data_IF_537485259761
#
_entry.id   IF_537485259761
#
_cell.length_a   1.000
_cell.length_b   1.000
_cell.length_c   1.000
_cell.angle_alpha   90.00
_cell.angle_beta   90.00
_cell.angle_gamma   90.00
#
_symmetry.space_group_name_H-M   'P 1'
#
loop_
_entity.id
_entity.type
_entity.pdbx_description
1 polymer ?
#
# COMPACT_ATOMS: atom_id res chain seq x y z
N UNK A 1 53.20 -8.40 -26.68
CA UNK A 1 52.77 -8.75 -25.50
C UNK A 1 51.30 -8.18 -25.60
N UNK A 2 50.38 -8.64 -25.84
CA UNK A 2 48.90 -7.55 -25.85
C UNK A 2 48.12 -8.07 -24.66
N UNK A 3 48.18 -7.04 -23.97
CA UNK A 3 47.26 -7.25 -22.50
C UNK A 3 45.76 -7.23 -23.10
N UNK A 4 44.89 -8.04 -23.37
CA UNK A 4 43.58 -7.93 -23.07
C UNK A 4 42.56 -7.18 -21.76
N UNK A 5 42.73 -6.64 -21.94
CA UNK A 5 41.50 -5.91 -20.68
C UNK A 5 40.01 -6.29 -21.10
N UNK A 6 40.31 -7.24 -20.16
CA UNK A 6 38.77 -7.73 -20.63
C UNK A 6 37.81 -6.69 -19.42
N UNK A 7 37.28 -5.79 -20.06
CA UNK A 7 35.80 -5.11 -19.51
C UNK A 7 34.93 -5.99 -19.01
N UNK A 8 34.99 -6.24 -17.92
CA UNK A 8 33.57 -6.73 -17.23
C UNK A 8 32.68 -5.51 -16.86
N UNK A 9 31.97 -5.52 -18.00
CA UNK A 9 30.48 -4.74 -18.06
C UNK A 9 29.89 -5.35 -17.05
N UNK A 10 29.81 -4.98 -15.62
CA UNK A 10 29.32 -5.16 -14.46
C UNK A 10 27.39 -4.83 -14.90
N UNK A 11 26.82 -5.00 -15.97
CA UNK A 11 25.51 -4.45 -16.14
C UNK A 11 24.62 -4.78 -14.98
N UNK A 12 24.75 -3.65 -13.82
CA UNK A 12 23.54 -3.26 -13.39
C UNK A 12 22.58 -2.71 -13.82
N UNK A 13 21.54 -3.50 -14.31
CA UNK A 13 20.56 -3.53 -14.69
C UNK A 13 19.63 -2.20 -13.63
N UNK A 14 18.92 -1.59 -13.67
CA UNK A 14 18.15 -0.97 -12.56
C UNK A 14 17.47 -1.91 -11.59
N UNK A 15 18.32 -2.11 -10.52
CA UNK A 15 17.76 -2.33 -9.60
C UNK A 15 16.72 -1.96 -9.09
N UNK A 16 15.52 -2.01 -9.76
CA UNK A 16 14.16 -0.82 -8.82
C UNK A 16 13.94 -1.88 -7.61
N UNK A 17 14.66 -1.33 -6.71
CA UNK A 17 14.08 -1.63 -5.10
C UNK A 17 12.97 -1.18 -4.61
N UNK A 18 11.89 -1.50 -5.63
CA UNK A 18 10.44 -1.39 -5.33
C UNK A 18 10.34 -2.91 -4.37
N UNK A 19 9.99 -2.83 -3.30
CA UNK A 19 9.68 -4.12 -2.36
C UNK A 19 7.91 -4.63 -3.23
N UNK A 20 7.46 -5.39 -2.52
CA UNK A 20 6.90 -6.00 -2.98
C UNK A 20 5.41 -5.16 -3.93
N UNK A 21 4.70 -6.16 -5.02
CA UNK A 21 3.72 -5.41 -5.24
C UNK A 21 2.09 -5.27 -4.59
N UNK A 22 1.79 -4.42 -4.94
CA UNK A 22 0.60 -3.64 -4.47
C UNK A 22 -0.16 -4.38 -3.82
N UNK A 23 -0.68 -5.97 -4.76
CA UNK A 23 -1.59 -6.53 -4.51
C UNK A 23 -1.08 -7.67 -3.48
N UNK A 24 0.42 -8.22 -3.46
CA UNK A 24 0.71 -8.24 -2.00
C UNK A 24 0.93 -8.30 -0.80
N UNK A 25 1.05 -6.51 -0.54
CA UNK A 25 1.53 -5.85 -0.14
C UNK A 25 -0.63 -5.79 0.45
N UNK A 26 -1.23 -5.87 -0.15
CA UNK A 26 -3.19 -5.63 -0.20
C UNK A 26 -3.05 -7.07 1.07
N UNK A 27 -2.70 -7.90 0.30
CA UNK A 27 -3.05 -9.30 0.93
C UNK A 27 -2.45 -9.38 2.21
N UNK A 28 -1.01 -8.98 2.46
CA UNK A 28 -0.58 -9.12 3.24
C UNK A 28 -0.81 -7.94 4.75
N UNK A 29 -1.26 -6.97 4.48
CA UNK A 29 -1.17 -6.20 5.50
C UNK A 29 -2.72 -5.39 5.47
N UNK A 30 -3.57 -5.58 4.67
CA UNK A 30 -5.06 -4.70 4.66
C UNK A 30 -6.34 -5.68 4.36
N UNK A 31 -5.94 -6.71 3.94
CA UNK A 31 -7.00 -7.68 3.79
C UNK A 31 -7.86 -8.11 5.28
N UNK A 32 -7.15 -8.30 5.91
CA UNK A 32 -7.74 -8.59 7.69
C UNK A 32 -8.44 -7.84 7.71
N UNK A 33 -8.83 -6.10 7.79
CA UNK A 33 -9.86 -5.29 7.75
C UNK A 33 -10.96 -5.01 6.37
N UNK A 34 -9.44 -4.50 5.55
CA UNK A 34 -10.69 -4.08 4.43
C UNK A 34 -11.48 -5.19 3.32
N UNK A 35 -10.91 -6.59 3.62
CA UNK A 35 -11.36 -7.75 2.79
C UNK A 35 -10.82 -7.84 1.42
N UNK A 36 -10.91 -9.14 1.09
CA UNK A 36 -9.86 -9.45 -0.42
C UNK A 36 -10.72 -8.36 -1.66
N UNK A 37 -11.70 -8.23 -1.55
CA UNK A 37 -12.67 -7.00 -2.27
C UNK A 37 -12.45 -5.41 -1.98
N UNK A 38 -11.99 -4.84 -0.92
CA UNK A 38 -11.71 -3.51 -0.26
C UNK A 38 -13.23 -3.04 0.46
N UNK A 39 -14.36 -3.89 0.45
CA UNK A 39 -15.42 -3.60 1.30
C UNK A 39 -15.39 -3.97 2.27
N UNK A 40 -14.45 -4.04 3.34
CA UNK A 40 -14.41 -3.73 4.88
C UNK A 40 -14.92 -4.86 5.60
N UNK A 41 -15.89 -5.80 4.39
CA UNK A 41 -16.56 -6.84 4.84
C UNK A 41 -16.07 -8.16 5.50
N UNK A 42 -15.24 -7.48 7.00
CA UNK A 42 -14.82 -8.67 7.56
C UNK A 42 -14.60 -8.42 8.82
N UNK A 43 -14.84 -9.51 9.97
CA UNK A 43 -15.21 -9.06 11.46
C UNK A 43 -14.34 -7.84 12.58
N UNK A 44 -12.82 -8.06 11.73
CA UNK A 44 -11.89 -6.77 12.04
C UNK A 44 -12.19 -5.32 11.62
N UNK A 45 -12.46 -5.60 10.15
CA UNK A 45 -13.33 -4.16 9.93
C UNK A 45 -14.31 -3.57 10.15
N UNK A 46 -15.51 -4.60 10.33
CA UNK A 46 -16.75 -4.09 11.37
C UNK A 46 -16.26 -3.43 12.39
N UNK A 47 -15.04 -4.28 13.56
CA UNK A 47 -14.57 -3.59 14.79
C UNK A 47 -14.05 -2.39 14.97
N UNK A 48 -13.37 -1.87 13.90
CA UNK A 48 -12.42 -1.23 14.10
C UNK A 48 -12.87 0.17 12.64
N UNK A 49 -14.63 -0.41 12.34
CA UNK A 49 -15.05 0.87 11.53
C UNK A 49 -14.04 1.13 10.14
N UNK A 50 -13.24 0.42 9.35
CA UNK A 50 -12.81 0.20 8.63
C UNK A 50 -13.73 0.73 7.39
N UNK A 51 -12.82 2.04 6.51
CA UNK A 51 -13.68 2.32 5.04
C UNK A 51 -14.31 0.91 4.26
N UNK A 52 -15.16 1.06 3.76
CA UNK A 52 -15.47 0.30 2.45
C UNK A 52 -15.11 1.23 0.94
N UNK A 53 -14.50 0.46 0.39
CA UNK A 53 -13.09 1.08 -0.76
C UNK A 53 -13.59 0.31 -2.23
N UNK A 54 -14.97 0.35 -1.95
CA UNK A 54 -15.90 -0.13 -3.43
C UNK A 54 -16.70 0.62 -3.48
N UNK A 55 -16.90 1.72 -2.30
CA UNK A 55 -18.15 2.46 -2.63
C UNK A 55 -17.53 3.95 -2.54
N UNK A 56 -18.18 4.27 -4.13
CA UNK A 56 -17.69 5.72 -5.05
C UNK A 56 -17.69 6.92 -4.16
N UNK A 57 -18.63 7.13 -2.84
CA UNK A 57 -18.95 8.38 -2.60
C UNK A 57 -17.55 8.40 -1.59
N UNK A 58 -17.24 7.31 -1.01
CA UNK A 58 -16.18 7.09 0.49
C UNK A 58 -14.91 7.05 -0.68
N UNK A 59 -14.52 6.75 -1.91
CA UNK A 59 -13.16 6.50 -2.49
C UNK A 59 -13.54 8.64 -2.98
N UNK A 60 -14.39 9.00 -3.23
CA UNK A 60 -14.74 10.79 -3.48
C UNK A 60 -13.89 11.25 -1.92
N UNK A 61 -14.27 10.99 -0.72
CA UNK A 61 -14.33 11.54 0.56
C UNK A 61 -12.70 11.90 0.93
N UNK A 62 -11.78 11.19 0.14
CA UNK A 62 -10.22 11.86 0.75
C UNK A 62 -9.41 11.67 -0.69
N UNK A 63 -8.61 12.39 -0.92
CA UNK A 63 -7.47 12.64 -1.79
C UNK A 63 -6.72 11.40 -2.14
N UNK A 64 -5.02 11.36 -2.37
CA UNK A 64 -4.47 10.26 -2.84
C UNK A 64 -3.44 10.62 -1.90
N UNK A 65 -3.22 11.89 -1.31
CA UNK A 65 -2.17 12.42 -0.57
C UNK A 65 -3.01 12.04 1.27
N UNK A 66 -4.02 12.03 1.36
CA UNK A 66 -4.57 11.93 2.45
C UNK A 66 -4.78 10.45 3.16
N UNK A 67 -5.13 9.61 1.77
CA UNK A 67 -5.04 8.12 1.51
C UNK A 67 -3.33 7.50 1.87
N UNK A 68 -2.26 8.03 1.25
CA UNK A 68 -1.29 8.02 1.76
C UNK A 68 -0.54 8.50 3.13
N UNK A 69 -1.29 9.12 3.69
CA UNK A 69 -1.16 9.70 5.13
C UNK A 69 -1.71 9.22 5.92
N UNK A 70 -2.78 8.11 6.04
CA UNK A 70 -3.72 7.35 6.41
C UNK A 70 -2.59 5.96 6.63
N UNK A 71 -2.20 5.49 5.71
CA UNK A 71 -1.24 4.39 5.05
C UNK A 71 0.26 4.45 6.02
N UNK A 72 0.63 5.49 5.62
CA UNK A 72 1.84 6.13 6.20
C UNK A 72 1.98 5.87 7.94
N UNK A 73 0.60 6.67 8.72
CA UNK A 73 0.87 7.36 9.86
C UNK A 73 -0.35 6.43 10.69
N UNK A 74 -1.12 5.88 9.89
CA UNK A 74 -2.23 4.85 10.53
C UNK A 74 -3.64 6.01 10.63
N UNK A 75 -4.80 5.50 11.18
CA UNK A 75 -5.75 6.67 11.64
C UNK A 75 -6.42 6.72 12.99
N UNK A 76 -6.47 7.45 13.98
CA UNK A 76 -6.45 7.39 15.29
C UNK A 76 -8.24 7.97 15.66
N UNK A 77 -9.16 7.64 15.88
CA UNK A 77 -10.48 8.60 16.76
C UNK A 77 -11.17 7.87 17.39
N UNK A 78 -11.16 8.48 18.56
CA UNK A 78 -11.61 8.82 19.52
C UNK A 78 -11.09 8.05 20.87
N UNK A 79 -9.19 8.37 20.54
CA UNK A 79 -8.23 7.47 21.23
C UNK A 79 -7.98 5.86 20.93
N UNK A 80 -8.78 5.67 19.91
CA UNK A 80 -8.68 4.25 19.67
C UNK A 80 -7.97 3.90 18.18
N UNK A 81 -6.92 3.18 18.33
CA UNK A 81 -6.38 3.23 16.73
C UNK A 81 -7.29 2.17 15.92
N UNK A 82 -7.90 2.85 15.00
CA UNK A 82 -8.72 2.29 14.13
C UNK A 82 -7.75 1.53 12.61
N UNK A 83 -7.00 2.52 12.22
CA UNK A 83 -5.86 2.26 11.01
C UNK A 83 -4.68 1.66 11.92
N UNK A 84 -3.31 0.54 11.50
CA UNK A 84 -2.04 0.81 12.00
C UNK A 84 -1.37 1.67 11.10
N UNK A 85 -0.30 2.02 11.43
CA UNK A 85 0.31 2.79 10.57
C UNK A 85 1.54 1.97 9.97
N UNK A 86 1.89 1.99 8.74
CA UNK A 86 2.52 1.29 8.08
C UNK A 86 4.10 1.98 7.45
N UNK A 87 4.48 3.15 8.02
CA UNK A 87 5.30 3.63 7.41
C UNK A 87 6.81 2.89 7.54
N UNK A 88 7.08 2.56 8.64
CA UNK A 88 7.80 1.92 9.03
C UNK A 88 8.32 0.33 8.67
N UNK A 89 7.42 0.20 8.02
CA UNK A 89 6.99 -1.52 7.11
C UNK A 89 7.14 -1.09 5.00
N UNK A 90 6.34 0.03 5.33
CA UNK A 90 6.17 -0.25 3.50
C UNK A 90 6.82 1.11 3.23
N UNK A 91 7.89 1.11 2.22
CA UNK A 91 8.40 2.52 1.43
C UNK A 91 7.54 3.49 1.12
N UNK A 92 7.83 4.65 0.58
CA UNK A 92 7.21 5.49 0.24
C UNK A 92 6.35 5.62 -1.43
N UNK A 93 6.89 4.71 -1.81
CA UNK A 93 7.42 4.19 -3.22
C UNK A 93 6.06 2.90 -2.82
N UNK A 94 6.17 1.57 -2.07
CA UNK A 94 4.83 0.83 -1.70
C UNK A 94 3.80 1.32 -1.43
N UNK A 95 3.67 2.41 -0.62
CA UNK A 95 2.21 3.28 -0.52
C UNK A 95 1.80 3.51 -1.72
N UNK A 96 2.98 4.61 -2.33
CA UNK A 96 2.38 5.25 -3.32
C UNK A 96 1.26 4.12 -4.53
N UNK A 97 1.82 2.70 -4.95
CA UNK A 97 1.23 2.44 -5.10
C UNK A 97 0.38 1.19 -4.65
N UNK A 98 0.22 1.23 -3.44
CA UNK A 98 -1.32 1.35 -2.66
C UNK A 98 -2.54 1.74 -2.90
N UNK A 99 -1.76 3.36 -2.88
CA UNK A 99 -3.02 4.19 -2.85
C UNK A 99 -3.77 4.18 -4.30
N UNK A 100 -3.02 3.76 -5.09
CA UNK A 100 -3.20 3.57 -7.09
C UNK A 100 -4.21 2.07 -6.88
N UNK A 101 -3.60 0.79 -5.98
CA UNK A 101 -4.23 -0.21 -6.07
C UNK A 101 -5.64 0.60 -5.66
N UNK A 102 -5.65 1.29 -4.32
CA UNK A 102 -7.06 1.62 -3.62
C UNK A 102 -8.09 1.92 -4.47
N UNK A 103 -7.61 3.44 -5.58
CA UNK A 103 -8.59 3.43 -6.92
C UNK A 103 -9.22 2.44 -7.42
N UNK A 104 -8.31 1.72 -7.57
CA UNK A 104 -9.39 0.26 -8.67
C UNK A 104 -10.36 -0.76 -7.99
N UNK A 105 -9.98 -0.62 -6.30
CA UNK A 105 -11.42 -0.91 -6.19
C UNK A 105 -12.95 -0.34 -6.01
N UNK A 106 -12.66 0.50 -6.18
CA UNK A 106 -14.24 1.62 -6.62
C UNK A 106 -14.93 0.63 -7.78
N UNK A 107 -16.13 0.27 -7.62
CA UNK A 107 -17.04 -0.73 -8.21
C UNK A 107 -18.07 0.55 -8.96
#
# INVERSE_FOLDING_TARGET
MKIIVLMIMSFFGPFSAQGADPKTNWANNCMQCHGPDGSANTSMGKALDAKDLTNAAIQSSFSDAEAAAAIKDGVTKDGMTRMLAFGGKLSDDEIKALVAYVRTLKK
#
